data_IF_493034162946
#
_entry.id   IF_493034162946
#
_cell.length_a   1.000
_cell.length_b   1.000
_cell.length_c   1.000
_cell.angle_alpha   90.00
_cell.angle_beta   90.00
_cell.angle_gamma   90.00
#
_symmetry.space_group_name_H-M   'P 1'
#
loop_
_entity.id
_entity.type
_entity.pdbx_description
1 polymer ?
#
# COMPACT_ATOMS: atom_id res chain seq x y z
N UNK A 1 2.40 4.27 19.10
CA UNK A 1 1.54 3.04 18.59
C UNK A 1 0.45 3.07 18.14
N UNK A 2 -0.13 2.18 17.75
CA UNK A 2 -1.45 1.95 17.18
C UNK A 2 -2.39 1.69 18.38
N UNK A 3 -3.05 2.86 18.83
CA UNK A 3 -4.00 2.37 20.19
C UNK A 3 -5.51 2.22 19.40
N UNK A 4 -6.22 1.50 20.50
CA UNK A 4 -7.71 1.72 19.61
C UNK A 4 -7.72 2.93 19.83
N UNK A 5 -7.52 3.81 20.21
CA UNK A 5 -8.68 5.25 20.62
C UNK A 5 -8.33 6.18 19.22
N UNK A 6 -6.52 5.96 18.91
CA UNK A 6 -6.14 6.21 17.32
C UNK A 6 -6.50 6.08 16.21
N UNK A 7 -6.95 4.58 16.34
CA UNK A 7 -8.12 3.88 14.96
C UNK A 7 -9.61 4.34 15.26
N UNK A 8 -9.60 4.89 16.00
CA UNK A 8 -10.95 5.30 16.57
C UNK A 8 -11.16 6.94 15.97
N UNK A 9 -10.28 7.95 16.72
CA UNK A 9 -10.24 8.93 15.79
C UNK A 9 -10.04 9.25 14.29
N UNK A 10 -9.01 8.15 14.11
CA UNK A 10 -9.19 8.17 12.18
C UNK A 10 -9.97 7.60 11.88
N UNK A 11 -10.84 6.86 12.22
CA UNK A 11 -12.53 6.71 11.76
C UNK A 11 -13.42 7.64 11.43
N UNK A 12 -13.39 8.30 13.05
CA UNK A 12 -14.43 9.43 13.20
C UNK A 12 -13.59 10.26 11.93
N UNK A 13 -12.92 10.38 11.80
CA UNK A 13 -12.23 11.97 10.63
C UNK A 13 -12.35 11.42 9.57
N UNK A 14 -11.95 10.04 8.74
CA UNK A 14 -12.32 9.26 7.80
C UNK A 14 -14.20 9.38 7.28
N UNK A 15 -15.14 9.07 8.06
CA UNK A 15 -16.03 9.07 8.30
C UNK A 15 -16.66 10.27 8.07
N UNK A 16 -16.28 11.45 8.62
CA UNK A 16 -17.21 12.95 8.61
C UNK A 16 -16.23 13.10 7.33
N UNK A 17 -15.32 13.07 6.75
CA UNK A 17 -14.63 13.52 5.27
C UNK A 17 -15.69 13.53 4.81
N UNK A 18 -16.69 12.44 3.91
CA UNK A 18 -17.75 12.64 2.64
C UNK A 18 -18.78 13.18 3.28
N UNK A 19 -19.08 13.65 4.74
CA UNK A 19 -20.31 14.22 5.19
C UNK A 19 -19.91 15.85 5.34
N UNK A 20 -18.53 16.21 5.12
CA UNK A 20 -18.69 17.51 5.75
C UNK A 20 -18.41 17.98 3.95
N UNK A 21 -17.99 17.39 3.03
CA UNK A 21 -17.79 17.84 1.96
C UNK A 21 -19.38 17.69 1.20
N UNK A 22 -20.14 17.15 1.90
CA UNK A 22 -21.61 17.58 1.08
C UNK A 22 -21.87 18.61 0.95
N UNK A 23 -21.82 19.02 2.45
CA UNK A 23 -22.50 20.14 2.46
C UNK A 23 -21.24 21.51 2.27
N UNK A 24 -19.96 21.43 1.30
CA UNK A 24 -19.46 22.59 0.97
C UNK A 24 -20.19 23.09 -0.16
N UNK A 25 -20.59 24.05 -0.23
CA UNK A 25 -21.48 24.65 -2.28
C UNK A 25 -20.17 25.10 -2.08
N UNK A 26 -19.38 25.79 -3.03
CA UNK A 26 -18.30 25.67 -3.95
C UNK A 26 -17.39 24.25 -4.31
N UNK A 27 -17.33 24.25 -5.21
CA UNK A 27 -17.16 22.96 -5.87
C UNK A 27 -15.26 23.22 -6.12
N UNK A 28 -14.47 24.10 -6.06
CA UNK A 28 -13.35 24.31 -5.90
C UNK A 28 -12.82 23.68 -4.64
N UNK A 29 -13.95 24.42 -3.62
CA UNK A 29 -13.65 24.42 -2.01
C UNK A 29 -13.67 23.18 -1.95
N UNK A 30 -14.95 22.44 -1.85
CA UNK A 30 -14.82 20.87 -1.86
C UNK A 30 -13.79 20.20 -2.34
N UNK A 31 -13.01 20.44 -3.95
CA UNK A 31 -12.04 19.57 -4.30
C UNK A 31 -10.86 19.56 -3.44
N UNK A 32 -10.45 20.98 -3.26
CA UNK A 32 -9.58 22.02 -2.41
C UNK A 32 -9.57 21.14 -0.61
N UNK A 33 -10.84 21.21 -0.27
CA UNK A 33 -10.87 20.21 0.89
C UNK A 33 -10.55 18.80 0.93
N UNK A 34 -11.02 18.21 -0.10
CA UNK A 34 -11.31 16.33 -0.19
C UNK A 34 -9.72 16.09 -0.72
N UNK A 35 -9.06 17.03 -1.58
CA UNK A 35 -7.18 16.59 -1.74
C UNK A 35 -6.65 17.17 -0.51
N UNK A 36 -6.94 17.85 -0.03
CA UNK A 36 -6.05 18.27 1.78
C UNK A 36 -6.33 17.33 2.99
N UNK A 37 -7.48 17.08 2.96
CA UNK A 37 -7.77 15.90 3.41
C UNK A 37 -7.35 14.38 3.60
N UNK A 38 -7.14 14.25 2.29
CA UNK A 38 -6.83 13.16 1.97
C UNK A 38 -5.46 12.87 1.89
N UNK A 39 -4.75 14.25 1.73
CA UNK A 39 -2.96 13.93 2.37
C UNK A 39 -2.93 14.40 4.06
N UNK A 40 -3.52 14.46 4.66
CA UNK A 40 -3.69 14.51 5.79
C UNK A 40 -3.96 13.68 7.02
N UNK A 41 -4.94 12.48 6.35
CA UNK A 41 -5.49 11.25 6.39
C UNK A 41 -4.33 10.15 5.75
N UNK A 42 -3.71 10.25 5.19
CA UNK A 42 -2.50 10.02 4.41
C UNK A 42 -0.91 10.17 5.65
N UNK A 43 -0.56 11.16 6.23
CA UNK A 43 0.06 11.26 7.48
C UNK A 43 0.14 10.24 8.71
N UNK A 44 1.32 10.04 8.91
CA UNK A 44 0.96 9.91 10.70
C UNK A 44 0.90 10.69 11.53
N UNK A 45 -0.53 10.83 12.14
CA UNK A 45 -0.60 11.57 13.61
C UNK A 45 0.25 11.66 14.64
N UNK A 46 0.79 11.19 15.07
CA UNK A 46 1.96 10.81 15.81
C UNK A 46 2.76 11.93 15.66
N UNK A 47 3.38 12.08 14.50
CA UNK A 47 4.97 12.70 14.08
C UNK A 47 4.43 14.14 14.23
N UNK A 48 3.19 14.14 13.37
CA UNK A 48 2.59 15.62 13.21
C UNK A 48 2.22 16.51 14.36
N UNK A 49 1.95 15.53 15.23
CA UNK A 49 1.26 15.84 17.00
C UNK A 49 2.96 16.02 17.45
N UNK A 50 3.86 15.36 17.52
CA UNK A 50 5.00 15.87 17.99
C UNK A 50 5.83 16.54 17.53
N UNK A 51 5.85 17.44 16.12
CA UNK A 51 6.34 18.15 16.13
C UNK A 51 5.73 19.76 16.43
N UNK A 52 4.14 19.74 16.28
CA UNK A 52 3.34 20.66 16.67
C UNK A 52 3.25 20.67 18.17
N UNK A 53 3.60 19.80 19.19
CA UNK A 53 3.84 19.98 19.82
C UNK A 53 5.27 21.22 20.91
N UNK A 54 6.34 20.02 20.35
CA UNK A 54 7.62 20.68 20.30
C UNK A 54 7.55 22.27 19.85
N UNK A 55 7.37 22.78 18.72
CA UNK A 55 6.76 24.20 18.18
C UNK A 55 5.99 25.47 18.73
N UNK A 56 5.03 24.17 19.98
CA UNK A 56 4.38 25.39 20.66
C UNK A 56 5.37 25.31 22.33
N UNK A 57 5.68 24.06 22.56
CA UNK A 57 6.65 24.60 23.99
C UNK A 57 7.84 25.57 23.38
N UNK A 58 8.30 25.32 22.06
CA UNK A 58 9.19 26.69 22.28
C UNK A 58 8.36 28.18 22.42
N UNK A 59 7.23 28.19 22.25
CA UNK A 59 6.42 29.61 22.46
C UNK A 59 6.07 29.48 24.34
N UNK A 60 6.62 28.44 24.92
CA UNK A 60 6.29 28.37 26.19
C UNK A 60 7.32 28.86 27.14
N UNK A 61 7.85 29.60 26.89
CA UNK A 61 9.35 29.90 28.17
C UNK A 61 8.74 29.01 29.66
N UNK A 62 9.50 28.04 29.68
CA UNK A 62 9.79 27.24 31.25
C UNK A 62 8.63 26.02 31.08
N UNK A 63 9.02 24.72 31.06
CA UNK A 63 9.20 23.71 31.67
C UNK A 63 9.91 22.80 31.58
N UNK A 64 10.78 22.13 32.47
CA UNK A 64 12.00 21.38 32.03
C UNK A 64 11.09 19.69 31.30
N UNK A 65 11.61 19.70 30.39
CA UNK A 65 11.76 17.98 29.48
C UNK A 65 12.98 17.63 30.00
N UNK A 66 13.03 17.08 30.43
CA UNK A 66 14.32 15.77 30.52
C UNK A 66 14.99 15.04 29.43
N UNK A 67 16.31 15.18 29.24
CA UNK A 67 16.71 15.08 28.04
C UNK A 67 16.85 13.22 27.82
N UNK A 68 16.64 13.03 25.97
CA UNK A 68 16.41 12.14 25.65
C UNK A 68 17.89 12.43 24.52
N UNK A 69 18.65 11.31 24.33
CA UNK A 69 19.49 11.47 23.90
C UNK A 69 19.40 11.79 22.24
N UNK A 70 20.55 12.60 21.15
CA UNK A 70 19.97 12.29 19.58
C UNK A 70 19.90 13.81 19.09
N UNK A 71 20.74 14.85 19.02
CA UNK A 71 20.29 16.03 18.30
C UNK A 71 20.42 15.86 16.57
N UNK A 72 20.61 14.84 16.21
CA UNK A 72 20.55 14.79 14.92
C UNK A 72 18.82 14.49 14.03
N UNK A 73 18.56 13.67 14.87
CA UNK A 73 16.82 13.74 14.47
C UNK A 73 16.08 14.81 14.18
N UNK A 74 16.40 15.99 14.64
CA UNK A 74 15.24 17.27 15.02
C UNK A 74 15.29 17.75 13.59
N UNK A 75 16.74 18.52 13.49
CA UNK A 75 17.25 18.96 11.65
C UNK A 75 16.30 18.20 10.91
N UNK A 76 16.26 17.20 10.64
CA UNK A 76 15.78 15.92 9.90
C UNK A 76 14.31 15.72 9.67
N UNK A 77 13.83 15.82 10.45
CA UNK A 77 12.23 15.99 11.10
C UNK A 77 11.90 17.34 10.38
N UNK A 78 12.45 18.47 10.62
CA UNK A 78 11.80 19.49 10.58
C UNK A 78 12.06 20.36 8.58
N UNK A 79 13.05 19.11 8.06
CA UNK A 79 13.04 19.32 6.88
C UNK A 79 12.07 18.10 5.86
N UNK A 80 11.92 17.05 6.78
CA UNK A 80 10.49 16.23 6.11
C UNK A 80 8.65 17.02 6.21
N UNK A 81 8.80 17.89 7.38
CA UNK A 81 8.05 18.61 7.30
C UNK A 81 7.22 19.68 6.52
N UNK A 82 8.66 20.67 6.27
CA UNK A 82 8.46 21.36 4.98
C UNK A 82 8.39 20.79 4.02
N UNK A 83 8.56 19.44 3.33
CA UNK A 83 8.85 19.08 2.42
C UNK A 83 7.23 18.28 1.96
N UNK A 84 6.70 17.74 3.43
CA UNK A 84 5.36 17.79 3.47
C UNK A 84 4.00 18.70 2.92
N UNK A 85 4.69 20.04 3.61
CA UNK A 85 4.04 21.36 3.30
C UNK A 85 4.18 21.99 2.09
N UNK A 86 5.22 21.67 1.61
CA UNK A 86 5.20 21.82 0.17
C UNK A 86 4.71 21.25 -0.75
N UNK A 87 4.87 19.52 -0.96
CA UNK A 87 3.65 19.37 -1.60
C UNK A 87 2.55 18.91 -1.29
N UNK A 88 2.03 19.17 -0.37
CA UNK A 88 0.59 19.48 0.32
C UNK A 88 -0.27 20.77 -0.42
N UNK A 89 0.89 22.02 -0.61
CA UNK A 89 0.59 23.71 -1.29
C UNK A 89 0.55 22.90 -2.90
N UNK A 90 1.77 22.46 -2.99
CA UNK A 90 1.48 21.92 -4.72
C UNK A 90 0.35 20.96 -4.89
N UNK A 91 -0.11 19.94 -4.45
CA UNK A 91 -1.14 19.25 -4.37
C UNK A 91 -2.71 20.33 -4.71
N UNK A 92 -2.74 20.92 -3.69
CA UNK A 92 -3.86 21.81 -3.36
C UNK A 92 -4.27 23.16 -4.58
N UNK A 93 -3.11 23.64 -4.89
CA UNK A 93 -2.69 24.81 -5.79
C UNK A 93 -3.34 23.99 -7.27
N UNK A 94 -2.45 22.72 -7.60
CA UNK A 94 -2.83 22.22 -8.49
C UNK A 94 -4.40 21.64 -8.76
N UNK A 95 -4.57 21.18 -7.65
CA UNK A 95 -6.37 20.60 -8.13
C UNK A 95 -7.30 21.72 -7.86
N UNK A 96 -6.48 22.72 -7.11
CA UNK A 96 -7.69 24.18 -7.14
C UNK A 96 -7.87 24.95 -8.50
N UNK A 97 -6.64 25.19 -8.97
CA UNK A 97 -6.46 26.12 -10.23
C UNK A 97 -6.56 25.32 -11.87
N UNK A 98 -6.94 23.72 -11.58
CA UNK A 98 -7.31 22.80 -12.51
C UNK A 98 -8.89 22.81 -12.85
N UNK A 99 -9.15 22.70 -11.04
CA UNK A 99 -10.71 22.71 -11.27
C UNK A 99 -11.68 24.10 -11.98
N UNK A 100 -10.64 25.18 -11.15
CA UNK A 100 -10.82 26.86 -11.52
C UNK A 100 -11.21 26.96 -13.00
N UNK A 101 -9.92 26.78 -14.09
CA UNK A 101 -9.81 26.74 -15.11
C UNK A 101 -10.63 26.03 -16.12
N UNK A 102 -11.14 24.37 -15.28
CA UNK A 102 -11.42 23.32 -16.56
C UNK A 102 -13.03 23.90 -16.50
N UNK A 103 -13.81 24.76 -15.43
CA UNK A 103 -14.93 24.69 -15.28
C UNK A 103 -15.50 25.95 -16.29
N UNK A 104 -14.28 26.47 -16.99
CA UNK A 104 -14.32 27.71 -17.83
C UNK A 104 -15.47 26.84 -19.18
N UNK A 105 -15.04 25.85 -19.87
CA UNK A 105 -15.31 25.14 -20.82
C UNK A 105 -15.04 23.95 -21.02
N UNK A 106 -16.40 23.45 -21.15
CA UNK A 106 -16.81 22.11 -21.33
C UNK A 106 -16.25 21.20 -22.45
N UNK A 107 -15.92 21.52 -23.84
CA UNK A 107 -15.15 20.97 -24.71
C UNK A 107 -13.80 20.77 -24.87
N UNK A 108 -12.84 21.97 -23.75
CA UNK A 108 -11.19 21.50 -23.53
C UNK A 108 -11.58 20.06 -22.18
N UNK A 109 -12.33 19.66 -21.64
CA UNK A 109 -12.30 18.97 -20.31
C UNK A 109 -12.19 17.54 -20.66
N UNK A 110 -12.74 16.90 -21.48
CA UNK A 110 -13.25 15.59 -21.77
C UNK A 110 -11.31 15.42 -22.75
N UNK A 111 -10.86 16.42 -23.86
CA UNK A 111 -10.21 16.14 -24.56
C UNK A 111 -8.78 16.41 -23.01
N UNK A 112 -8.80 17.43 -22.17
CA UNK A 112 -7.69 17.57 -21.43
C UNK A 112 -7.40 16.19 -20.27
N UNK A 113 -8.51 15.49 -20.19
CA UNK A 113 -8.94 14.71 -18.86
C UNK A 113 -7.80 13.54 -19.84
N UNK A 114 -8.89 12.91 -21.25
CA UNK A 114 -7.98 12.12 -21.70
C UNK A 114 -6.34 12.19 -21.89
N UNK A 115 -5.69 13.21 -22.18
CA UNK A 115 -4.64 13.59 -22.14
C UNK A 115 -3.47 13.11 -21.08
N UNK A 116 -4.38 13.38 -20.04
CA UNK A 116 -3.69 13.53 -18.44
C UNK A 116 -3.29 11.56 -18.32
N UNK A 117 -4.81 11.07 -18.82
CA UNK A 117 -5.26 9.81 -18.99
C UNK A 117 -3.63 8.78 -19.83
N UNK A 118 -3.89 9.75 -21.00
CA UNK A 118 -2.23 9.02 -21.21
C UNK A 118 -0.62 8.86 -20.70
N UNK A 119 -0.69 10.43 -20.40
CA UNK A 119 0.87 10.43 -19.21
C UNK A 119 0.51 9.50 -18.42
N UNK A 120 -0.74 9.63 -17.56
CA UNK A 120 -0.95 7.96 -16.29
C UNK A 120 -0.33 6.71 -17.28
N UNK A 121 -0.47 6.32 -17.88
CA UNK A 121 -0.61 5.22 -19.31
C UNK A 121 0.95 5.17 -18.85
N UNK A 122 1.31 5.86 -20.16
CA UNK A 122 2.94 6.29 -20.00
C UNK A 122 3.79 6.32 -18.55
N UNK A 123 3.52 6.86 -17.31
CA UNK A 123 4.21 6.44 -16.15
C UNK A 123 3.77 5.47 -15.43
N UNK A 124 2.58 4.59 -15.57
CA UNK A 124 2.70 3.31 -15.09
C UNK A 124 3.45 2.31 -15.44
N UNK A 125 3.54 2.19 -17.32
CA UNK A 125 4.55 1.57 -18.16
C UNK A 125 6.10 1.86 -17.51
N UNK A 126 6.65 3.26 -17.23
CA UNK A 126 7.69 3.45 -16.72
C UNK A 126 8.12 3.10 -15.38
N UNK A 127 6.92 3.17 -14.51
CA UNK A 127 7.23 2.48 -13.33
C UNK A 127 6.93 1.60 -13.27
N UNK A 128 6.26 0.37 -13.79
CA UNK A 128 6.65 -0.67 -14.00
C UNK A 128 7.94 -1.62 -14.78
N UNK A 129 8.65 -1.15 -15.66
CA UNK A 129 9.50 -0.97 -16.03
C UNK A 129 10.74 -1.23 -15.05
N UNK A 130 10.72 0.24 -14.03
CA UNK A 130 11.59 0.46 -12.95
C UNK A 130 11.35 -0.18 -12.37
N UNK A 131 10.02 -1.20 -11.88
CA UNK A 131 9.82 -2.34 -10.65
C UNK A 131 10.52 -3.37 -11.10
N UNK A 132 10.53 -3.93 -11.93
CA UNK A 132 10.96 -5.12 -12.55
C UNK A 132 12.34 -5.29 -13.08
N UNK A 133 13.39 -4.04 -13.25
CA UNK A 133 14.70 -4.36 -12.81
C UNK A 133 15.30 -3.96 -11.83
N UNK A 134 14.15 -3.53 -10.71
CA UNK A 134 14.87 -3.93 -9.07
C UNK A 134 14.39 -4.73 -8.96
N UNK A 135 13.38 -6.02 -9.44
CA UNK A 135 12.87 -7.38 -8.97
C UNK A 135 13.75 -8.23 -8.65
N UNK A 136 14.38 -9.51 -8.02
CA UNK A 136 15.40 -10.22 -7.86
C UNK A 136 14.53 -10.98 -9.41
N UNK A 137 13.92 -11.45 -9.79
CA UNK A 137 13.46 -11.80 -10.77
C UNK A 137 12.48 -11.44 -11.98
N UNK A 138 13.01 -10.88 -12.73
CA UNK A 138 12.69 -10.65 -14.04
C UNK A 138 11.30 -11.13 -14.57
N UNK A 139 10.28 -10.72 -14.34
CA UNK A 139 8.86 -11.41 -14.36
C UNK A 139 8.88 -12.61 -13.61
N UNK A 140 9.45 -13.31 -12.57
CA UNK A 140 9.28 -14.07 -11.91
C UNK A 140 10.14 -15.68 -12.31
N UNK A 141 10.73 -15.22 -13.06
CA UNK A 141 11.32 -16.69 -14.05
C UNK A 141 12.62 -16.60 -14.21
N UNK A 142 13.22 -14.79 -14.51
CA UNK A 142 14.90 -14.95 -14.38
C UNK A 142 15.18 -14.07 -13.88
N UNK A 143 16.66 -14.72 -13.27
CA UNK A 143 16.92 -13.59 -12.78
C UNK A 143 17.88 -12.70 -12.56
N UNK A 144 17.51 -11.50 -11.87
CA UNK A 144 17.75 -10.31 -12.75
C UNK A 144 19.24 -10.32 -12.97
N UNK A 145 20.31 -10.28 -14.02
CA UNK A 145 21.15 -9.90 -13.69
C UNK A 145 22.19 -9.05 -13.09
N UNK A 146 21.78 -7.95 -12.21
CA UNK A 146 22.29 -6.81 -11.42
C UNK A 146 22.43 -7.88 -10.46
N UNK A 147 21.63 -8.41 -9.88
CA UNK A 147 22.00 -9.62 -8.99
C UNK A 147 23.10 -10.76 -8.71
N UNK A 148 24.33 -10.63 -8.00
CA UNK A 148 25.88 -11.32 -8.15
C UNK A 148 24.33 -13.13 -7.84
N UNK A 149 25.29 -13.91 -8.40
CA UNK A 149 25.36 -15.27 -7.95
C UNK A 149 26.17 -15.60 -6.81
N UNK A 150 27.02 -15.06 -6.45
CA UNK A 150 27.87 -15.74 -5.46
C UNK A 150 28.66 -14.35 -4.73
N UNK A 151 27.97 -14.51 -3.50
CA UNK A 151 28.32 -13.44 -2.59
C UNK A 151 30.45 -13.05 -2.61
N UNK A 152 31.07 -13.87 -3.14
CA UNK A 152 32.10 -13.63 -2.88
C UNK A 152 33.00 -12.32 -3.54
N UNK A 153 32.28 -11.71 -4.38
CA UNK A 153 32.87 -10.45 -4.51
C UNK A 153 32.25 -9.21 -4.10
N UNK A 154 32.39 -9.41 -2.90
CA UNK A 154 31.98 -7.89 -2.19
C UNK A 154 31.88 -6.79 -2.92
N UNK A 155 33.14 -6.38 -3.85
CA UNK A 155 33.17 -4.96 -4.36
C UNK A 155 32.37 -5.17 -5.76
N UNK A 156 32.46 -5.96 -6.35
CA UNK A 156 31.21 -5.99 -7.39
C UNK A 156 29.97 -6.24 -6.88
N UNK A 157 29.52 -6.52 -6.09
CA UNK A 157 28.18 -6.46 -5.77
C UNK A 157 27.83 -4.95 -5.53
N UNK A 158 28.82 -4.28 -4.28
CA UNK A 158 28.95 -2.98 -4.06
C UNK A 158 28.95 -1.60 -5.18
N UNK A 159 29.16 -2.34 -6.18
CA UNK A 159 29.28 -1.23 -7.59
C UNK A 159 27.86 -1.23 -8.12
N UNK A 160 27.34 -3.24 -8.44
CA UNK A 160 25.84 -2.79 -9.09
C UNK A 160 24.94 -2.58 -7.83
N UNK A 161 24.84 -2.31 -6.59
CA UNK A 161 24.34 -2.04 -5.54
C UNK A 161 24.08 -0.80 -5.74
N UNK A 162 25.36 0.13 -6.06
CA UNK A 162 24.97 1.61 -6.30
C UNK A 162 23.91 1.81 -7.05
N UNK A 163 24.57 1.47 -8.16
CA UNK A 163 23.82 1.63 -9.38
C UNK A 163 22.19 1.41 -9.26
N UNK A 164 21.84 0.53 -8.83
CA UNK A 164 20.31 0.13 -8.44
C UNK A 164 19.87 0.64 -7.27
N UNK A 165 20.32 1.24 -6.71
CA UNK A 165 19.97 2.48 -5.78
C UNK A 165 19.93 3.62 -6.32
N UNK A 166 20.21 4.07 -7.63
CA UNK A 166 20.04 5.32 -8.14
C UNK A 166 18.80 5.04 -9.11
N UNK A 167 18.96 3.85 -9.70
CA UNK A 167 17.48 3.49 -10.20
C UNK A 167 16.30 3.43 -9.26
N UNK A 168 16.44 3.28 -7.99
CA UNK A 168 15.83 2.98 -7.11
C UNK A 168 15.31 4.79 -6.56
N UNK A 169 16.11 5.54 -6.31
CA UNK A 169 15.95 7.06 -6.11
C UNK A 169 14.55 7.33 -7.29
N UNK A 170 15.19 7.59 -9.02
CA UNK A 170 14.12 7.67 -9.54
C UNK A 170 12.87 6.97 -9.27
N UNK A 171 12.94 5.89 -9.09
CA UNK A 171 11.48 5.54 -9.13
C UNK A 171 10.71 5.88 -7.37
N UNK A 172 11.45 6.35 -6.42
CA UNK A 172 10.87 6.80 -5.75
C UNK A 172 10.29 8.75 -5.92
N UNK A 173 11.43 9.14 -6.38
CA UNK A 173 10.87 10.40 -6.84
C UNK A 173 9.13 10.26 -7.83
N UNK A 174 9.42 9.49 -8.70
CA UNK A 174 8.30 9.13 -9.96
C UNK A 174 7.21 9.01 -9.00
N UNK A 175 6.93 7.80 -7.87
CA UNK A 175 6.28 7.48 -7.11
C UNK A 175 5.65 8.23 -6.38
N UNK A 176 6.24 8.99 -5.17
CA UNK A 176 6.17 10.18 -4.29
C UNK A 176 5.95 11.10 -4.90
N UNK A 177 6.16 12.08 -5.45
CA UNK A 177 6.59 12.95 -6.02
C UNK A 177 5.46 13.61 -7.55
N UNK A 178 5.85 12.38 -8.33
CA UNK A 178 5.21 13.00 -9.85
C UNK A 178 3.83 11.92 -9.72
N UNK A 179 3.68 11.06 -9.64
CA UNK A 179 2.66 10.58 -9.71
C UNK A 179 1.21 10.32 -9.03
N UNK A 180 1.45 10.96 -7.71
CA UNK A 180 0.01 11.03 -6.95
C UNK A 180 -0.24 12.69 -7.34
N UNK A 181 0.60 13.90 -8.20
CA UNK A 181 0.20 15.05 -8.77
C UNK A 181 -0.61 14.86 -9.87
N UNK A 182 -0.03 13.86 -10.83
CA UNK A 182 -0.32 13.38 -11.88
C UNK A 182 -2.08 12.52 -11.80
N UNK A 183 -2.04 11.93 -11.07
CA UNK A 183 -3.40 11.56 -9.93
C UNK A 183 -4.29 12.27 -9.87
N UNK A 184 -4.05 13.31 -8.56
CA UNK A 184 -4.71 14.53 -8.57
C UNK A 184 -5.26 15.75 -9.58
N UNK A 185 -4.32 15.72 -10.45
CA UNK A 185 -4.72 16.75 -11.58
C UNK A 185 -5.97 15.78 -12.53
N UNK A 186 -5.88 14.59 -12.95
CA UNK A 186 -6.63 13.72 -13.41
C UNK A 186 -8.20 13.83 -12.35
N UNK A 187 -8.13 13.15 -10.99
CA UNK A 187 -9.15 13.75 -10.53
C UNK A 187 -9.82 14.92 -9.92
N UNK A 188 -9.47 16.06 -9.89
CA UNK A 188 -9.32 17.37 -10.43
C UNK A 188 -10.18 17.81 -11.74
N UNK A 189 -9.92 17.09 -13.05
CA UNK A 189 -10.45 17.67 -14.51
C UNK A 189 -12.29 17.06 -14.47
N UNK A 190 -11.64 15.81 -13.54
CA UNK A 190 -13.68 15.06 -13.79
C UNK A 190 -15.02 16.10 -13.51
N UNK A 191 -15.73 15.73 -14.82
CA UNK A 191 -16.79 16.28 -14.98
C UNK A 191 -17.85 15.94 -13.45
N UNK A 192 -17.53 14.83 -12.79
CA UNK A 192 -18.47 14.84 -11.69
C UNK A 192 -18.77 15.60 -10.57
N UNK A 193 -17.46 15.69 -10.41
CA UNK A 193 -17.23 16.75 -8.89
C UNK A 193 -18.01 18.56 -9.22
N UNK A 194 -18.58 18.07 -10.31
CA UNK A 194 -19.90 19.87 -10.70
C UNK A 194 -20.77 19.49 -9.75
N UNK A 195 -21.65 17.83 -9.81
CA UNK A 195 -22.78 17.82 -9.15
C UNK A 195 -22.54 17.16 -7.35
N UNK A 196 -22.22 18.26 -6.86
CA UNK A 196 -21.91 18.66 -5.34
C UNK A 196 -22.60 18.11 -4.64
N UNK A 197 -24.04 17.84 -4.47
CA UNK A 197 -25.24 17.06 -3.82
C UNK A 197 -25.44 15.65 -3.47
N UNK A 198 -24.07 14.71 -4.58
CA UNK A 198 -24.55 13.45 -4.51
C UNK A 198 -23.41 12.54 -3.87
N UNK A 199 -24.06 12.12 -3.10
CA UNK A 199 -23.79 11.23 -2.07
C UNK A 199 -22.70 10.29 -2.55
N UNK A 200 -23.05 9.45 -3.70
CA UNK A 200 -21.96 9.06 -4.19
C UNK A 200 -20.20 9.75 -4.80
N UNK A 201 -20.66 10.52 -5.29
CA UNK A 201 -19.71 11.85 -5.59
C UNK A 201 -18.67 12.13 -4.82
N UNK A 202 -19.35 12.42 -3.35
CA UNK A 202 -18.82 12.61 -2.07
C UNK A 202 -17.97 11.45 -1.57
N UNK A 203 -18.31 10.42 -1.07
CA UNK A 203 -17.95 8.91 -0.85
C UNK A 203 -16.49 8.42 -2.20
N UNK A 204 -17.05 8.37 -3.15
CA UNK A 204 -16.30 8.04 -4.17
C UNK A 204 -15.24 8.63 -4.03
N UNK A 205 -15.06 10.28 -3.83
CA UNK A 205 -13.77 11.36 -4.55
C UNK A 205 -13.12 11.34 -3.39
N UNK A 206 -13.80 11.22 -2.02
CA UNK A 206 -13.17 11.25 -0.69
C UNK A 206 -12.02 10.20 -0.74
N UNK A 207 -12.62 8.81 -0.98
CA UNK A 207 -12.01 8.02 -1.23
C UNK A 207 -10.39 7.76 -1.91
N UNK A 208 -10.65 8.29 -3.04
CA UNK A 208 -9.84 8.36 -4.53
C UNK A 208 -8.52 9.24 -4.07
N UNK A 209 -9.05 10.85 -3.37
CA UNK A 209 -8.21 11.36 -3.18
C UNK A 209 -7.10 10.70 -1.89
N UNK A 210 -7.77 9.93 -0.92
CA UNK A 210 -7.38 9.57 -0.13
C UNK A 210 -6.35 8.19 -0.64
N UNK A 211 -6.53 8.02 -1.22
CA UNK A 211 -5.93 6.21 -1.83
C UNK A 211 -4.77 6.65 -2.47
N UNK A 212 -5.16 8.01 -3.73
CA UNK A 212 -3.76 8.38 -4.21
C UNK A 212 -2.35 8.33 -3.03
N UNK A 213 -2.72 9.03 -2.12
CA UNK A 213 -1.57 9.17 -0.96
C UNK A 213 -1.29 7.93 0.17
N UNK A 214 -2.18 6.83 0.08
CA UNK A 214 -1.72 6.28 0.64
C UNK A 214 -1.18 4.51 -0.10
N UNK A 215 -1.79 4.68 -1.27
CA UNK A 215 -1.08 3.21 -1.84
C UNK A 215 -1.46 3.86 -3.37
N UNK A 216 0.05 4.57 -3.80
CA UNK A 216 0.02 5.72 -4.74
C UNK A 216 0.29 4.42 -6.19
N UNK A 217 0.86 3.25 -6.01
CA UNK A 217 1.12 2.22 -7.61
C UNK A 217 -0.31 1.68 -7.91
N UNK A 218 -1.07 1.05 -6.53
CA UNK A 218 -2.49 0.91 -6.71
C UNK A 218 -3.36 1.52 -7.08
N UNK A 219 -3.00 2.71 -6.74
CA UNK A 219 -4.09 3.75 -7.01
C UNK A 219 -3.93 3.96 -8.39
N UNK A 220 -2.79 3.98 -9.00
CA UNK A 220 -2.44 4.29 -10.46
C UNK A 220 -2.82 3.15 -11.10
N UNK A 221 -2.56 1.67 -10.99
CA UNK A 221 -3.56 0.80 -11.85
C UNK A 221 -4.98 1.04 -12.04
N UNK A 222 -5.92 1.68 -10.48
CA UNK A 222 -7.04 2.12 -10.74
C UNK A 222 -6.79 2.50 -11.62
N UNK A 223 -6.59 3.80 -11.73
CA UNK A 223 -6.64 5.11 -12.20
C UNK A 223 -6.37 4.68 -14.11
N UNK A 224 -5.10 4.14 -14.16
CA UNK A 224 -4.79 3.73 -15.29
C UNK A 224 -6.12 2.97 -16.32
N UNK A 225 -6.74 1.57 -15.65
CA UNK A 225 -8.03 0.67 -15.86
C UNK A 225 -9.11 1.87 -16.34
N UNK A 226 -9.06 2.72 -15.52
CA UNK A 226 -10.52 3.56 -15.26
C UNK A 226 -10.38 4.39 -16.74
N UNK A 227 -9.20 5.12 -16.55
CA UNK A 227 -8.99 5.79 -18.56
C UNK A 227 -8.82 4.96 -19.73
N UNK A 228 -8.18 3.40 -19.78
CA UNK A 228 -7.99 3.10 -20.29
C UNK A 228 -9.82 2.01 -21.11
N UNK A 229 -10.71 2.19 -19.82
CA UNK A 229 -11.61 1.53 -20.26
C UNK A 229 -12.30 2.98 -20.85
N UNK A 230 -12.18 3.86 -19.81
CA UNK A 230 -12.97 5.01 -20.85
C UNK A 230 -13.04 5.27 -22.29
N UNK A 231 -11.30 5.25 -22.63
CA UNK A 231 -11.11 5.43 -23.86
C UNK A 231 -11.81 4.26 -24.51
N UNK A 232 -11.59 2.81 -24.48
CA UNK A 232 -12.30 1.53 -25.23
C UNK A 232 -13.94 1.73 -25.39
N UNK A 233 -14.40 1.98 -24.13
CA UNK A 233 -15.50 2.10 -24.37
C UNK A 233 -16.61 2.74 -25.20
N UNK A 234 -17.54 2.47 -25.59
CA UNK A 234 -18.82 3.45 -26.24
C UNK A 234 -19.28 4.39 -25.12
N UNK A 235 -19.37 5.92 -25.37
CA UNK A 235 -20.26 6.73 -24.51
C UNK A 235 -21.31 6.54 -24.29
N UNK A 236 -22.52 5.52 -24.90
CA UNK A 236 -23.87 4.95 -24.32
C UNK A 236 -23.46 3.59 -23.25
N UNK A 237 -22.12 3.34 -23.01
CA UNK A 237 -22.16 1.86 -22.03
C UNK A 237 -22.78 2.72 -20.78
N UNK A 238 -23.50 1.70 -20.06
CA UNK A 238 -23.92 1.71 -18.92
C UNK A 238 -22.44 2.49 -17.81
N UNK A 239 -21.24 1.76 -18.05
CA UNK A 239 -20.24 2.28 -17.32
C UNK A 239 -19.84 3.62 -17.60
N UNK A 240 -19.97 4.04 -18.63
CA UNK A 240 -19.92 5.56 -18.72
C UNK A 240 -21.05 6.52 -18.41
N UNK A 241 -22.00 6.02 -18.60
CA UNK A 241 -23.47 7.01 -18.30
C UNK A 241 -24.22 6.94 -16.69
N UNK A 242 -23.94 6.13 -15.74
CA UNK A 242 -24.71 5.87 -14.52
C UNK A 242 -23.60 5.98 -13.96
N UNK A 243 -22.38 5.82 -13.78
CA UNK A 243 -21.15 5.77 -12.74
C UNK A 243 -20.18 6.45 -12.74
N UNK A 244 -20.31 7.38 -11.49
CA UNK A 244 -19.25 8.58 -11.47
C UNK A 244 -17.79 8.18 -11.58
N UNK A 245 -16.63 8.78 -11.43
CA UNK A 245 -15.55 8.61 -11.85
C UNK A 245 -15.18 8.21 -10.45
N UNK A 246 -15.34 8.54 -9.45
CA UNK A 246 -14.84 7.87 -8.08
C UNK A 246 -15.57 6.76 -7.52
N UNK A 247 -16.91 6.25 -8.51
CA UNK A 247 -17.46 4.91 -7.74
C UNK A 247 -16.64 3.86 -9.19
N UNK A 248 -16.52 4.18 -9.90
CA UNK A 248 -15.57 3.89 -10.86
C UNK A 248 -14.12 3.16 -10.22
N UNK A 249 -13.07 3.92 -9.82
CA UNK A 249 -12.06 3.58 -8.98
C UNK A 249 -12.48 2.57 -7.82
N UNK A 250 -13.92 3.36 -7.40
CA UNK A 250 -14.07 2.00 -5.92
C UNK A 250 -14.03 0.40 -6.29
N UNK A 251 -15.04 0.98 -7.42
CA UNK A 251 -15.62 -0.93 -8.08
C UNK A 251 -14.09 -1.59 -8.42
N UNK A 252 -13.57 -0.87 -9.46
CA UNK A 252 -12.41 -1.46 -10.26
C UNK A 252 -11.08 -1.66 -8.45
N UNK A 253 -11.11 -1.49 -7.58
CA UNK A 253 -10.04 -1.05 -6.37
C UNK A 253 -10.86 -2.77 -6.20
N UNK A 254 -12.25 -2.67 -5.79
CA UNK A 254 -12.94 -3.83 -5.15
C UNK A 254 -12.97 -5.27 -5.91
N UNK A 255 -12.79 -5.30 -7.46
CA UNK A 255 -12.49 -6.26 -8.40
C UNK A 255 -11.24 -6.79 -8.41
N UNK A 256 -10.28 -5.75 -7.87
CA UNK A 256 -8.66 -5.92 -7.95
C UNK A 256 -8.45 -6.66 -6.72
N UNK A 257 -8.89 -6.40 -5.71
CA UNK A 257 -8.83 -6.88 -4.40
C UNK A 257 -9.14 -8.19 -4.27
N UNK A 258 -10.65 -8.66 -4.86
CA UNK A 258 -11.28 -9.71 -5.19
C UNK A 258 -10.60 -10.99 -5.59
N UNK A 259 -9.97 -10.34 -6.83
CA UNK A 259 -9.31 -10.75 -8.46
C UNK A 259 -7.58 -11.41 -7.57
N UNK A 260 -7.09 -10.59 -6.69
CA UNK A 260 -6.07 -10.77 -6.06
C UNK A 260 -6.03 -11.95 -4.76
N UNK A 261 -7.19 -11.70 -3.95
CA UNK A 261 -7.66 -12.69 -3.10
C UNK A 261 -8.00 -14.18 -3.70
N UNK A 262 -8.42 -14.30 -4.76
CA UNK A 262 -9.10 -15.30 -5.97
C UNK A 262 -7.45 -16.00 -6.32
N UNK A 263 -6.27 -15.32 -7.43
CA UNK A 263 -5.41 -16.04 -7.66
C UNK A 263 -4.40 -16.25 -6.31
N UNK A 264 -4.57 -15.72 -4.90
CA UNK A 264 -3.88 -15.98 -3.96
C UNK A 264 -3.98 -17.39 -2.97
N UNK A 265 -5.42 -17.53 -2.99
CA UNK A 265 -6.37 -18.75 -2.94
C UNK A 265 -5.72 -20.10 -3.96
N UNK A 266 -5.92 -19.78 -5.21
CA UNK A 266 -6.01 -20.60 -6.24
C UNK A 266 -4.02 -21.07 -6.30
N UNK A 267 -3.52 -20.15 -5.64
CA UNK A 267 -1.95 -20.21 -5.95
C UNK A 267 -1.63 -21.24 -4.84
N UNK A 268 -2.40 -20.49 -3.51
CA UNK A 268 -2.13 -21.78 -2.16
C UNK A 268 -2.93 -23.28 -2.25
N UNK A 269 -4.04 -23.18 -3.01
CA UNK A 269 -4.81 -24.69 -3.18
C UNK A 269 -3.94 -25.51 -4.14
N UNK A 270 -3.22 -25.00 -5.14
CA UNK A 270 -2.14 -25.56 -6.28
C UNK A 270 -0.79 -25.80 -5.92
N UNK A 271 -0.43 -24.96 -4.99
CA UNK A 271 0.71 -25.65 -3.82
C UNK A 271 0.63 -26.56 -2.99
N UNK A 272 -0.13 -26.58 -2.11
CA UNK A 272 -0.42 -27.94 -1.48
C UNK A 272 -1.14 -29.16 -2.00
N UNK A 273 -1.65 -28.94 -3.05
CA UNK A 273 -2.14 -30.22 -4.29
C UNK A 273 -0.61 -30.58 -4.51
N UNK A 274 0.31 -29.96 -4.98
CA UNK A 274 1.88 -30.35 -5.69
C UNK A 274 2.54 -31.02 -4.39
N UNK A 275 2.57 -29.94 -3.35
CA UNK A 275 3.23 -30.23 -1.97
C UNK A 275 2.69 -31.51 -1.70
N UNK A 276 1.54 -32.27 -1.50
CA UNK A 276 1.09 -33.17 -1.06
C UNK A 276 1.65 -34.72 -1.79
N UNK A 277 1.90 -34.04 -3.21
CA UNK A 277 2.10 -35.59 -4.59
C UNK A 277 3.28 -34.86 -4.31
N UNK A 278 4.48 -34.42 -4.03
CA UNK A 278 5.79 -34.32 -4.65
C UNK A 278 6.80 -34.76 -3.10
N UNK A 279 6.16 -34.40 -1.65
CA UNK A 279 6.63 -34.34 -1.18
C UNK A 279 6.43 -36.03 -0.34
N UNK A 280 7.60 -36.80 -0.23
CA UNK A 280 7.87 -38.07 0.32
C UNK A 280 7.71 -38.01 2.12
N UNK A 281 7.15 -36.91 2.68
CA UNK A 281 6.83 -36.86 3.88
C UNK A 281 5.06 -37.22 4.46
N UNK A 282 4.39 -36.23 3.16
CA UNK A 282 3.16 -36.09 3.06
C UNK A 282 2.46 -37.15 2.02
N UNK A 283 3.18 -37.73 1.41
CA UNK A 283 2.80 -38.94 0.51
C UNK A 283 2.27 -40.17 1.35
N UNK A 284 0.86 -39.61 1.30
CA UNK A 284 0.33 -41.49 1.88
C UNK A 284 0.06 -42.38 0.94
N UNK A 285 -0.69 -43.68 0.84
CA UNK A 285 -0.54 -44.56 -0.12
C UNK A 285 -2.41 -43.92 -0.68
N UNK A 286 -3.30 -42.64 -0.14
CA UNK A 286 -4.07 -42.18 -0.38
C UNK A 286 -4.23 -40.93 -1.25
N UNK A 287 -2.97 -40.46 -1.18
CA UNK A 287 -3.05 -38.97 -1.99
C UNK A 287 -2.95 -39.34 -3.47
N UNK A 288 -3.09 -40.79 -3.89
CA UNK A 288 -3.44 -40.26 -5.44
C UNK A 288 -4.82 -40.26 -5.55
N UNK A 289 -5.51 -41.15 -5.01
CA UNK A 289 -7.05 -40.95 -5.02
C UNK A 289 -7.68 -39.69 -4.47
N UNK A 290 -6.95 -39.15 -3.21
CA UNK A 290 -7.27 -37.65 -3.03
C UNK A 290 -6.94 -36.46 -4.48
N UNK A 291 -6.23 -37.19 -4.89
CA UNK A 291 -5.74 -36.04 -5.98
C UNK A 291 -6.70 -36.24 -7.40
N UNK A 292 -7.41 -37.42 -7.55
CA UNK A 292 -8.06 -37.36 -8.45
C UNK A 292 -9.61 -37.40 -8.08
N UNK A 293 -9.53 -37.21 -6.44
CA UNK A 293 -11.30 -37.02 -6.01
C UNK A 293 -11.05 -35.35 -6.31
N UNK A 294 -10.08 -34.55 -5.74
CA UNK A 294 -10.02 -33.18 -6.55
C UNK A 294 -10.18 -33.40 -7.77
N UNK A 295 -9.54 -33.48 -8.50
CA UNK A 295 -9.51 -33.19 -10.05
C UNK A 295 -11.19 -33.46 -10.41
N UNK A 296 -11.89 -34.88 -10.12
CA UNK A 296 -13.43 -35.08 -10.28
C UNK A 296 -14.55 -33.48 -9.87
N UNK A 297 -13.74 -33.11 -8.34
CA UNK A 297 -14.51 -32.20 -7.36
C UNK A 297 -14.12 -30.88 -7.64
N UNK A 298 -13.15 -30.49 -9.18
CA UNK A 298 -12.74 -29.06 -9.27
C UNK A 298 -13.71 -28.01 -9.20
N UNK A 299 -14.48 -28.43 -10.12
CA UNK A 299 -15.75 -27.45 -9.89
C UNK A 299 -16.23 -26.79 -8.70
N UNK A 300 -16.96 -28.11 -7.32
CA UNK A 300 -16.75 -27.92 -6.10
C UNK A 300 -15.62 -26.70 -5.73
N UNK A 301 -14.76 -27.28 -5.59
CA UNK A 301 -13.57 -26.85 -5.21
C UNK A 301 -13.24 -25.23 -5.63
N UNK A 302 -13.25 -25.18 -6.95
CA UNK A 302 -13.65 -23.59 -7.29
C UNK A 302 -14.94 -22.35 -6.50
N UNK A 303 -15.64 -23.12 -6.52
CA UNK A 303 -16.73 -22.48 -5.92
C UNK A 303 -16.78 -22.61 -4.33
N UNK A 304 -15.56 -23.09 -3.91
CA UNK A 304 -15.29 -22.63 -2.41
C UNK A 304 -14.63 -21.85 -2.23
N UNK A 305 -13.40 -21.61 -3.25
CA UNK A 305 -12.34 -20.78 -3.59
C UNK A 305 -13.10 -19.21 -3.68
N UNK A 306 -14.13 -19.45 -4.94
CA UNK A 306 -15.22 -17.90 -4.81
C UNK A 306 -16.06 -18.00 -3.71
N UNK A 307 -16.29 -18.42 -2.64
CA UNK A 307 -16.88 -18.04 -1.62
C UNK A 307 -16.05 -17.83 -0.82
N UNK A 308 -15.16 -18.39 -0.46
CA UNK A 308 -14.19 -17.65 0.58
C UNK A 308 -13.21 -16.16 -0.37
N UNK A 309 -13.01 -16.51 -1.05
CA UNK A 309 -12.60 -14.95 -2.03
C UNK A 309 -14.11 -13.60 -1.85
N UNK A 310 -15.17 -14.07 -1.55
CA UNK A 310 -16.36 -13.17 -1.63
C UNK A 310 -16.21 -12.77 0.31
N UNK A 311 -15.76 -13.65 1.08
CA UNK A 311 -16.17 -13.22 2.42
C UNK A 311 -14.76 -12.91 2.77
N UNK A 312 -13.67 -12.68 2.21
CA UNK A 312 -12.56 -12.14 2.38
C UNK A 312 -11.61 -13.47 3.50
N UNK A 313 -11.92 -14.77 3.42
CA UNK A 313 -11.89 -15.58 4.82
C UNK A 313 -10.72 -16.67 4.31
N UNK A 314 -9.75 -16.93 5.06
CA UNK A 314 -8.61 -17.87 5.05
C UNK A 314 -9.02 -19.19 4.31
N UNK A 315 -8.37 -20.16 3.36
CA UNK A 315 -8.62 -21.24 2.88
C UNK A 315 -7.87 -22.27 4.05
N UNK A 316 -8.88 -23.30 4.54
CA UNK A 316 -8.45 -24.18 5.78
C UNK A 316 -8.00 -25.86 4.74
N UNK A 317 -6.85 -26.43 4.66
CA UNK A 317 -6.94 -27.82 4.24
C UNK A 317 -7.35 -28.38 5.44
N UNK A 318 -7.98 -29.25 5.24
CA UNK A 318 -8.43 -30.72 6.40
C UNK A 318 -7.31 -31.20 6.46
N UNK A 319 -6.95 -31.11 7.94
CA UNK A 319 -6.01 -32.26 8.43
C UNK A 319 -4.86 -31.95 7.16
N UNK A 320 -4.75 -31.23 6.67
CA UNK A 320 -3.19 -31.22 5.39
C UNK A 320 -3.76 -32.15 4.38
N UNK A 321 -4.61 -32.62 4.29
CA UNK A 321 -5.22 -32.88 3.02
C UNK A 321 -5.73 -32.15 1.71
N UNK A 322 -5.92 -31.92 0.55
CA UNK A 322 -6.23 -31.47 -0.26
C UNK A 322 -7.42 -31.14 -0.49
N UNK A 323 -8.11 -30.85 0.40
CA UNK A 323 -9.38 -31.17 1.20
C UNK A 323 -9.61 -29.29 1.93
N UNK A 324 -10.51 -29.03 0.95
CA UNK A 324 -10.80 -27.22 1.14
C UNK A 324 -11.47 -26.63 1.67
N UNK A 325 -11.73 -26.36 3.25
CA UNK A 325 -12.96 -25.37 4.12
C UNK A 325 -12.67 -24.16 4.08
N UNK A 326 -14.02 -23.09 3.78
CA UNK A 326 -13.76 -22.18 4.24
C UNK A 326 -13.66 -21.86 5.79
N UNK A 327 -12.51 -20.92 6.11
CA UNK A 327 -12.31 -20.81 7.22
C UNK A 327 -13.35 -19.41 7.60
N UNK A 328 -12.82 -19.40 9.28
CA UNK A 328 -13.51 -18.28 9.74
C UNK A 328 -12.96 -16.64 9.41
N UNK A 329 -13.23 -15.28 9.07
CA UNK A 329 -12.98 -14.38 8.55
C UNK A 329 -12.00 -14.10 9.67
N UNK A 330 -10.46 -13.87 9.29
CA UNK A 330 -9.47 -13.82 10.08
C UNK A 330 -9.38 -11.94 10.36
N UNK A 331 -9.16 -11.20 11.27
CA UNK A 331 -9.10 -9.44 10.92
C UNK A 331 -7.49 -9.96 11.08
N UNK A 332 -6.94 -8.85 10.12
CA UNK A 332 -6.02 -8.54 9.21
C UNK A 332 -4.69 -7.85 10.68
N UNK A 333 -5.48 -7.61 11.62
CA UNK A 333 -4.51 -7.77 12.98
C UNK A 333 -4.59 -9.24 13.19
N UNK A 334 -3.57 -9.73 13.42
CA UNK A 334 -3.21 -11.06 14.29
C UNK A 334 -2.98 -10.96 15.80
N UNK A 335 -2.58 -9.60 15.86
CA UNK A 335 -2.19 -9.37 16.92
C UNK A 335 -3.40 -9.26 18.50
N UNK A 336 -3.00 -9.78 19.54
CA UNK A 336 -4.38 -9.86 20.76
C UNK A 336 -4.27 -8.95 21.11
N UNK A 337 -3.08 -7.75 21.34
CA UNK A 337 -3.10 -6.69 22.26
C UNK A 337 -2.26 -5.70 21.56
N UNK A 338 -1.79 -4.17 22.04
CA UNK A 338 -0.96 -3.04 21.51
C UNK A 338 0.42 -4.06 20.71
N UNK A 339 0.94 -3.44 19.99
CA UNK A 339 2.07 -3.61 19.13
C UNK A 339 2.95 -4.24 20.17
N UNK A 340 4.19 -5.13 20.53
CA UNK A 340 5.12 -5.22 21.68
C UNK A 340 4.31 -5.78 23.04
N UNK A 341 3.23 -5.40 23.54
CA UNK A 341 2.30 -6.54 24.30
C UNK A 341 2.74 -7.56 24.93
N UNK A 342 2.90 -8.60 23.71
CA UNK A 342 3.27 -10.04 24.05
C UNK A 342 4.98 -10.70 23.49
N UNK A 343 5.94 -9.53 23.63
CA UNK A 343 7.29 -9.44 24.11
C UNK A 343 7.77 -9.89 25.01
N UNK A 344 8.05 -11.25 25.07
CA UNK A 344 8.69 -11.60 26.50
C UNK A 344 9.99 -10.74 26.34
N UNK A 345 10.13 -10.65 27.49
CA UNK A 345 11.78 -9.76 28.07
C UNK A 345 12.39 -10.33 28.03
N UNK A 346 13.56 -10.76 27.97
CA UNK A 346 14.77 -11.48 28.02
C UNK A 346 16.01 -10.53 28.06
N UNK A 347 17.40 -11.61 28.77
CA UNK A 347 18.54 -10.77 28.74
C UNK A 347 18.88 -10.34 27.11
N UNK A 348 18.70 -11.28 26.04
CA UNK A 348 18.94 -10.76 24.68
C UNK A 348 17.81 -9.60 24.12
N UNK A 349 17.27 -9.21 24.96
CA UNK A 349 16.17 -7.82 24.43
C UNK A 349 17.16 -6.45 24.35
N UNK A 350 18.09 -6.39 25.11
CA UNK A 350 19.34 -5.35 24.80
C UNK A 350 20.08 -5.15 23.40
N UNK A 351 20.21 -6.25 23.01
CA UNK A 351 20.83 -6.52 21.64
C UNK A 351 19.94 -6.33 20.69
N UNK A 352 18.35 -6.77 21.02
CA UNK A 352 17.46 -6.88 19.69
C UNK A 352 17.58 -5.06 19.83
N UNK A 353 17.55 -4.36 20.87
CA UNK A 353 16.99 -3.22 20.48
C UNK A 353 18.20 -2.20 19.96
N UNK A 354 19.24 -2.74 20.04
CA UNK A 354 20.47 -1.90 19.33
C UNK A 354 20.32 -2.56 17.80
N UNK A 355 20.16 -3.30 17.30
CA UNK A 355 20.09 -4.29 16.01
C UNK A 355 18.71 -3.72 15.48
N UNK A 356 17.28 -3.16 15.89
CA UNK A 356 16.22 -2.68 15.52
C UNK A 356 16.60 -1.48 14.59
N UNK A 357 17.12 -0.20 15.21
CA UNK A 357 17.47 1.24 14.40
C UNK A 357 18.42 0.72 12.76
N UNK A 358 19.73 0.04 13.02
CA UNK A 358 20.05 -0.32 11.65
C UNK A 358 19.15 -1.17 10.91
N UNK A 359 18.62 -2.19 11.14
CA UNK A 359 17.66 -2.95 11.01
C UNK A 359 16.71 -1.89 9.58
N UNK A 360 16.09 -1.27 10.72
CA UNK A 360 14.74 -0.10 10.06
C UNK A 360 15.64 0.57 8.99
N UNK A 361 17.05 1.19 9.07
CA UNK A 361 17.48 2.24 8.26
C UNK A 361 17.63 0.96 6.58
N UNK A 362 18.52 0.01 6.97
CA UNK A 362 18.42 -1.22 5.95
C UNK A 362 16.84 -1.32 5.08
N UNK A 363 16.12 -1.40 5.98
CA UNK A 363 15.06 -1.91 5.66
C UNK A 363 13.67 -0.48 4.65
N UNK A 364 14.28 0.63 5.25
CA UNK A 364 13.91 2.04 4.56
C UNK A 364 14.96 2.42 3.09
N UNK A 365 15.67 2.33 3.34
CA UNK A 365 16.75 2.23 1.69
C UNK A 365 16.67 0.86 1.21
N UNK A 366 16.21 -0.26 0.81
CA UNK A 366 15.70 -1.32 0.74
C UNK A 366 14.07 -1.20 -0.30
N UNK A 367 13.22 -0.19 0.81
CA UNK A 367 11.88 -0.33 0.38
C UNK A 367 11.99 0.86 -0.54
N UNK A 368 12.85 2.61 -0.39
CA UNK A 368 13.33 3.21 -1.12
C UNK A 368 13.34 2.93 -2.44
N UNK A 369 14.61 2.32 -2.57
CA UNK A 369 15.29 1.12 -3.70
C UNK A 369 13.65 0.20 -3.82
N UNK A 370 12.95 -0.01 -3.57
CA UNK A 370 11.76 -1.22 -4.30
C UNK A 370 12.33 -2.66 -4.37
N UNK A 371 13.46 -3.15 -3.79
CA UNK A 371 13.66 -4.31 -4.00
C UNK A 371 13.19 -5.14 -2.84
N UNK A 372 11.87 -4.32 -1.84
CA UNK A 372 11.17 -5.41 -1.34
C UNK A 372 9.59 -5.17 -1.85
N UNK A 373 9.42 -4.81 -3.24
CA UNK A 373 8.41 -4.93 -4.30
C UNK A 373 7.46 -4.02 -3.50
N UNK A 374 6.18 -4.66 -3.85
CA UNK A 374 4.82 -3.49 -3.53
C UNK A 374 4.66 -3.83 -1.83
N UNK A 375 4.64 -2.81 -0.76
CA UNK A 375 4.54 -3.20 0.61
C UNK A 375 3.25 -3.06 0.65
N UNK A 376 2.72 -3.92 1.15
CA UNK A 376 1.15 -4.14 1.70
C UNK A 376 0.73 -4.12 3.10
N UNK A 377 -0.13 -3.71 3.91
CA UNK A 377 -0.41 -3.57 4.94
C UNK A 377 -0.87 -4.97 5.20
N UNK A 378 -0.12 -5.70 6.60
CA UNK A 378 -0.40 -7.18 6.67
C UNK A 378 0.64 -8.24 6.25
N UNK A 379 1.55 -7.43 5.18
CA UNK A 379 2.40 -8.68 4.68
C UNK A 379 3.46 -8.91 5.99
N UNK A 380 4.13 -10.05 5.78
CA UNK A 380 5.27 -10.61 6.19
C UNK A 380 6.51 -10.86 5.70
N UNK A 381 7.58 -10.44 6.28
CA UNK A 381 8.76 -10.99 5.19
C UNK A 381 9.37 -12.01 6.72
N UNK A 382 10.21 -12.78 6.32
CA UNK A 382 11.32 -13.28 7.49
C UNK A 382 12.36 -13.11 6.81
N UNK A 383 13.27 -12.48 7.82
CA UNK A 383 15.35 -12.59 7.73
C UNK A 383 15.72 -13.60 8.46
N UNK A 384 16.09 -14.00 7.81
CA UNK A 384 17.31 -15.37 8.50
C UNK A 384 18.63 -14.98 8.73
N UNK A 385 19.13 -14.35 9.80
CA UNK A 385 20.54 -14.66 10.26
C UNK A 385 21.22 -15.53 10.97
N UNK A 386 21.96 -16.12 10.31
CA UNK A 386 22.77 -17.13 11.07
C UNK A 386 21.56 -17.98 12.08
N UNK A 387 21.57 -18.22 13.64
CA UNK A 387 20.67 -19.32 14.21
C UNK A 387 19.23 -18.46 14.71
N UNK A 388 19.25 -17.19 14.35
CA UNK A 388 18.07 -16.10 14.52
C UNK A 388 16.97 -16.35 13.08
N UNK A 389 15.98 -16.32 14.00
CA UNK A 389 15.32 -16.16 12.65
C UNK A 389 14.14 -14.76 13.34
N UNK A 390 14.33 -13.30 12.21
CA UNK A 390 13.29 -11.93 11.87
C UNK A 390 12.38 -11.85 11.55
N UNK A 391 10.70 -12.48 11.94
CA UNK A 391 9.76 -11.63 11.85
C UNK A 391 9.27 -10.28 11.71
N UNK A 392 9.15 -9.69 10.53
CA UNK A 392 9.08 -8.24 10.51
C UNK A 392 7.65 -8.02 9.76
N UNK A 393 7.19 -7.98 9.68
CA UNK A 393 5.38 -7.47 9.88
C UNK A 393 4.76 -6.07 9.35
N UNK A 394 4.12 -5.69 8.39
CA UNK A 394 3.89 -4.63 8.32
C UNK A 394 2.92 -3.98 8.35
N UNK A 395 2.23 -3.50 9.61
CA UNK A 395 1.51 -2.77 10.49
C UNK A 395 0.39 -1.77 9.19
N UNK A 396 1.42 -0.81 8.90
CA UNK A 396 0.35 0.09 8.97
C UNK A 396 1.20 1.14 7.31
N UNK A 397 0.96 1.61 6.48
CA UNK A 397 1.51 2.18 5.65
C UNK A 397 1.11 3.54 5.37
N UNK A 398 1.49 4.66 4.82
CA UNK A 398 0.86 5.48 4.60
C UNK A 398 1.95 6.42 3.23
N UNK A 399 1.73 7.99 3.18
CA UNK A 399 2.76 8.77 2.57
C UNK A 399 4.48 9.01 3.11
N UNK A 400 4.89 8.48 2.27
CA UNK A 400 6.53 8.24 3.07
C UNK A 400 6.66 7.93 4.44
N UNK A 401 5.76 7.07 4.76
CA UNK A 401 5.99 6.23 6.40
C UNK A 401 5.42 4.64 6.35
N UNK A 402 5.81 3.86 6.63
CA UNK A 402 5.37 2.69 6.96
C UNK A 402 6.14 2.12 8.65
N UNK A 403 4.73 1.88 9.42
CA UNK A 403 5.12 1.09 10.84
C UNK A 403 5.16 -0.63 10.33
N UNK A 404 6.62 -1.17 11.02
CA UNK A 404 6.69 -1.98 10.92
C UNK A 404 7.09 -2.83 12.67
N UNK A 405 6.45 -4.32 12.58
CA UNK A 405 6.82 -4.75 14.21
C UNK A 405 7.70 -5.80 13.69
N UNK A 406 8.73 -5.98 14.19
CA UNK A 406 9.36 -6.82 14.07
C UNK A 406 9.55 -8.10 15.19
N UNK A 407 9.94 -9.09 15.42
CA UNK A 407 9.97 -10.22 16.34
C UNK A 407 11.20 -11.14 15.83
N UNK A 408 11.62 -11.51 16.94
CA UNK A 408 13.09 -12.08 16.50
C UNK A 408 12.66 -13.06 17.24
N UNK A 409 13.30 -14.37 17.43
CA UNK A 409 13.48 -15.77 17.57
C UNK A 409 14.47 -16.41 17.73
N UNK A 410 14.88 -16.85 18.69
CA UNK A 410 16.11 -17.57 18.82
C UNK A 410 16.21 -18.90 18.81
N UNK A 411 16.26 -19.95 18.04
CA UNK A 411 16.45 -21.35 18.60
C UNK A 411 17.89 -21.55 19.33
N UNK A 412 16.77 -22.00 21.07
CA UNK A 412 17.73 -22.11 21.73
C UNK A 412 18.02 -23.84 21.54
N UNK A 413 19.18 -24.30 21.07
CA UNK A 413 19.76 -24.96 21.09
C UNK A 413 19.22 -25.93 22.83
N UNK A 414 18.18 -26.70 22.81
CA UNK A 414 17.83 -27.85 23.82
C UNK A 414 18.97 -28.88 24.01
#
# INVERSE_FOLDING_TARGET
>A
MSTHLRLLVMFIISAGAPVASYFIPSTVGAVVFMTGLGFLLSLNPTDLSMVFRCGVARHRVGSRCEAFPGNSGYWFRWKECLLCIAVLGMALLEAGLLHRYASSSQVSRSSAQTVVGYVLMVLLSILWLLRETQSIYIFGIFRNPFYPKDIQAVSVLFDKQSKLLKIGAVRWILLTLVSPLVMVAFLALDSSLHRLHSVSVSIGFSRAFRTVWQNTENALLETVVVSAVHMVSNTDCWWNRSLDTGLRLLMVGIMRDRLVQFLTKVQFAVTVLLASWTEKKQHRKLTTTLCVLNAIFAPLVLIIIVVSTVLSSPLLPLFTLPVFLVGFPRPVQSWPGAVGTAACVCTDTVFYQQMVPRLTSALQTAMAAGSLGLLVPGSHYLGRFEDRLIWIMILECGYTYCCINVKVYTETNG
#
